data_IF_254373716404
#
_entry.id   IF_254373716404
#
_cell.length_a   1.000
_cell.length_b   1.000
_cell.length_c   1.000
_cell.angle_alpha   90.00
_cell.angle_beta   90.00
_cell.angle_gamma   90.00
#
_symmetry.space_group_name_H-M   'P 1'
#
loop_
_entity.id
_entity.type
_entity.pdbx_description
1 polymer ?
#
# COMPACT_ATOMS: atom_id res chain seq x y z
N UNK A 1 14.21 19.53 -4.03
CA UNK A 1 13.51 19.43 -2.45
C UNK A 1 12.22 19.60 -2.62
N UNK A 2 11.63 18.59 -1.90
CA UNK A 2 10.32 18.67 -1.77
C UNK A 2 10.06 19.56 -0.04
N UNK A 3 9.28 19.86 -0.05
CA UNK A 3 8.91 20.74 1.56
C UNK A 3 7.61 19.77 1.72
N UNK A 4 7.57 18.56 2.41
CA UNK A 4 6.23 18.14 2.89
C UNK A 4 5.51 18.10 3.92
N UNK A 5 4.29 17.76 4.49
CA UNK A 5 3.56 18.17 6.14
C UNK A 5 4.52 16.87 6.49
N UNK A 6 4.92 17.17 8.13
CA UNK A 6 5.81 15.96 8.63
C UNK A 6 4.15 15.51 9.01
N UNK A 7 4.37 13.95 9.39
CA UNK A 7 2.88 12.89 10.54
C UNK A 7 3.71 12.35 11.35
N UNK A 8 3.56 13.10 12.83
CA UNK A 8 4.41 13.22 13.81
C UNK A 8 3.71 11.19 14.49
N UNK A 9 2.93 10.55 13.78
CA UNK A 9 2.85 9.66 14.55
C UNK A 9 3.59 8.08 14.03
N UNK A 10 4.13 8.25 12.74
CA UNK A 10 4.80 7.89 12.01
C UNK A 10 4.09 6.88 11.00
N UNK A 11 4.24 5.57 10.83
CA UNK A 11 3.57 4.98 9.61
C UNK A 11 2.82 4.18 10.20
N UNK A 12 2.00 2.80 9.14
CA UNK A 12 1.26 1.81 9.96
C UNK A 12 1.87 0.79 10.19
N UNK A 13 3.16 0.19 9.81
CA UNK A 13 4.02 -0.87 10.00
C UNK A 13 4.71 -0.42 11.40
N UNK A 14 4.95 0.52 11.38
CA UNK A 14 5.83 0.86 12.76
C UNK A 14 4.66 0.87 14.46
N UNK A 15 3.66 1.22 14.01
CA UNK A 15 2.43 1.47 14.40
C UNK A 15 2.12 0.33 15.42
N UNK A 16 1.61 -0.96 14.52
CA UNK A 16 1.43 -2.14 15.37
C UNK A 16 2.18 -2.40 16.15
N UNK A 17 3.96 -2.32 15.86
CA UNK A 17 4.46 -3.03 17.12
C UNK A 17 4.54 -2.22 18.31
N UNK A 18 3.63 -1.12 18.46
CA UNK A 18 3.72 -0.41 19.64
C UNK A 18 2.44 -0.02 20.56
N UNK A 19 0.94 -0.12 19.98
CA UNK A 19 -0.18 0.16 20.30
C UNK A 19 -0.91 -0.38 20.22
N UNK A 20 -1.76 -0.69 21.07
CA UNK A 20 -3.12 -1.25 20.71
C UNK A 20 -4.12 -0.36 20.28
N UNK A 21 -4.40 -0.86 18.87
CA UNK A 21 -5.93 -0.09 18.41
C UNK A 21 -6.96 -0.66 18.48
N UNK A 22 -8.42 0.01 18.68
CA UNK A 22 -9.60 -0.91 18.83
C UNK A 22 -10.14 -0.89 17.54
N UNK A 23 -10.88 -1.99 17.15
CA UNK A 23 -11.35 -2.70 16.07
C UNK A 23 -12.29 -1.03 14.93
N UNK A 24 -12.64 -0.88 16.12
CA UNK A 24 -13.44 0.66 15.24
C UNK A 24 -12.39 1.65 15.09
N UNK A 25 -11.38 1.82 15.37
CA UNK A 25 -10.74 2.64 15.33
C UNK A 25 -10.05 2.37 14.03
N UNK A 26 -9.28 1.17 14.20
CA UNK A 26 -9.53 -0.06 12.87
C UNK A 26 -9.97 0.33 11.52
N UNK A 27 -11.20 -0.17 11.42
CA UNK A 27 -11.96 0.48 10.42
C UNK A 27 -12.32 1.99 10.22
N UNK A 28 -12.14 2.66 11.03
CA UNK A 28 -12.00 4.30 10.94
C UNK A 28 -10.99 4.49 9.98
N UNK A 29 -9.82 4.35 10.23
CA UNK A 29 -8.71 4.22 9.54
C UNK A 29 -9.06 3.88 8.45
N UNK A 30 -9.40 2.51 8.06
CA UNK A 30 -9.17 2.14 6.66
C UNK A 30 -10.27 2.46 5.86
N UNK A 31 -11.63 3.49 6.16
CA UNK A 31 -12.33 4.17 5.29
C UNK A 31 -11.61 5.61 4.83
N UNK A 32 -10.73 5.74 5.79
CA UNK A 32 -10.00 7.01 5.47
C UNK A 32 -8.95 6.73 4.40
N UNK A 33 -8.22 5.68 4.49
CA UNK A 33 -7.27 5.19 3.72
C UNK A 33 -8.02 4.86 2.35
N UNK A 34 -9.02 4.19 2.35
CA UNK A 34 -9.63 3.77 0.88
C UNK A 34 -10.48 5.09 0.50
N UNK A 35 -10.54 6.16 1.05
CA UNK A 35 -10.86 7.66 0.29
C UNK A 35 -9.72 8.45 -0.22
N UNK A 36 -8.50 8.16 0.33
CA UNK A 36 -7.78 8.26 -0.08
C UNK A 36 -6.71 7.69 -0.94
N UNK A 37 -7.17 6.34 -1.07
CA UNK A 37 -6.92 5.59 -2.50
C UNK A 37 -7.76 5.68 -3.28
N UNK A 38 -9.24 6.19 -3.44
CA UNK A 38 -10.87 6.61 -4.34
C UNK A 38 -10.12 8.02 -5.22
N UNK A 39 -9.08 8.77 -4.14
CA UNK A 39 -8.76 9.46 -4.68
C UNK A 39 -7.86 10.38 -5.78
N UNK A 40 -6.93 8.98 -5.41
CA UNK A 40 -5.88 8.88 -6.54
C UNK A 40 -6.30 8.53 -7.36
N UNK A 41 -7.36 7.73 -7.80
CA UNK A 41 -7.73 7.01 -8.86
C UNK A 41 -8.88 7.56 -9.96
N UNK A 42 -9.37 8.07 -9.10
CA UNK A 42 -9.96 9.34 -9.30
C UNK A 42 -9.82 10.33 -10.27
N UNK A 43 -7.95 10.71 -10.06
CA UNK A 43 -7.31 11.44 -11.18
C UNK A 43 -6.84 10.71 -11.63
N UNK A 44 -7.04 9.83 -12.20
CA UNK A 44 -6.80 8.68 -13.26
C UNK A 44 -5.22 7.89 -13.34
N UNK A 45 -4.54 7.92 -12.01
CA UNK A 45 -3.43 7.36 -11.71
C UNK A 45 -3.53 5.93 -10.38
N UNK A 46 -2.39 5.48 -10.47
CA UNK A 46 -2.29 4.46 -9.56
C UNK A 46 -1.23 4.48 -8.97
N UNK A 47 -1.01 4.08 -7.72
CA UNK A 47 0.09 4.20 -6.42
C UNK A 47 1.10 3.42 -6.99
N UNK A 48 1.03 1.89 -7.29
CA UNK A 48 2.35 1.42 -7.43
C UNK A 48 3.07 0.84 -6.41
N UNK A 49 3.01 1.57 -5.62
CA UNK A 49 3.73 1.26 -3.94
C UNK A 49 2.72 1.11 -2.23
N UNK A 50 1.87 0.94 -3.07
CA UNK A 50 0.65 0.60 -1.80
C UNK A 50 1.24 -0.47 -0.68
N UNK A 51 1.51 0.23 0.62
CA UNK A 51 1.89 -0.89 1.47
C UNK A 51 1.67 0.03 2.85
N UNK A 52 1.58 -1.03 4.11
CA UNK A 52 1.76 -0.13 5.49
C UNK A 52 3.03 0.64 6.00
N UNK A 53 3.99 0.42 5.35
CA UNK A 53 5.21 1.70 5.35
C UNK A 53 4.71 2.62 4.81
N UNK A 54 3.68 2.83 3.65
CA UNK A 54 3.30 4.41 2.96
C UNK A 54 2.00 4.88 3.52
N UNK A 55 1.57 4.12 4.62
CA UNK A 55 0.50 4.97 5.33
C UNK A 55 0.87 5.55 6.37
N UNK A 56 0.65 6.99 6.56
CA UNK A 56 1.00 7.88 7.85
C UNK A 56 0.34 8.17 8.66
N UNK A 57 0.56 8.00 10.04
CA UNK A 57 -0.54 8.77 10.84
C UNK A 57 0.14 10.44 11.01
N UNK A 58 -1.19 11.31 11.47
CA UNK A 58 -1.32 12.32 12.05
C UNK A 58 -2.21 12.79 12.89
N UNK A 59 -2.32 12.26 14.32
CA UNK A 59 -3.46 12.66 15.62
C UNK A 59 -4.70 11.91 14.59
N UNK A 60 -5.63 12.21 14.38
CA UNK A 60 -7.12 11.45 13.71
C UNK A 60 -6.89 11.02 12.26
N UNK A 61 -5.87 11.65 11.99
CA UNK A 61 -5.99 11.28 10.27
C UNK A 61 -4.81 10.27 9.67
N UNK A 62 -5.31 10.09 8.74
CA UNK A 62 -4.15 9.00 7.47
C UNK A 62 -3.74 9.42 6.76
N UNK A 63 -2.89 9.51 6.11
CA UNK A 63 -2.57 9.76 4.72
C UNK A 63 -2.08 8.52 4.07
N UNK A 64 -2.28 8.53 2.46
CA UNK A 64 -1.26 8.22 2.06
C UNK A 64 0.39 8.51 1.35
N UNK A 65 1.31 8.31 1.81
CA UNK A 65 2.81 8.66 1.34
C UNK A 65 3.43 8.28 0.15
N UNK A 66 4.24 8.65 -0.24
CA UNK A 66 5.09 8.37 -1.25
C UNK A 66 4.45 7.74 -2.77
N UNK A 67 4.21 8.76 -3.13
CA UNK A 67 3.50 9.33 -4.68
C UNK A 67 4.22 9.28 -5.76
N UNK A 68 5.67 8.78 -5.06
CA UNK A 68 7.38 8.73 -6.01
C UNK A 68 7.23 7.69 -7.66
N UNK A 69 6.11 7.12 -7.02
CA UNK A 69 6.11 5.76 -8.52
C UNK A 69 4.77 6.02 -8.69
N UNK A 70 3.70 7.01 -8.38
CA UNK A 70 2.40 7.53 -9.08
C UNK A 70 2.59 7.58 -10.43
N UNK A 71 1.58 6.99 -11.37
CA UNK A 71 1.29 7.62 -12.90
C UNK A 71 0.26 7.05 -12.72
N UNK A 72 -0.32 7.54 -14.54
CA UNK A 72 -1.71 7.39 -15.28
C UNK A 72 -1.65 5.71 -15.40
N UNK A 73 -2.90 5.53 -14.95
CA UNK A 73 -3.48 4.17 -14.86
C UNK A 73 -3.39 3.02 -16.21
N UNK A 74 -3.44 4.23 -17.49
CA UNK A 74 -3.62 3.13 -18.83
C UNK A 74 -2.17 3.83 -19.58
N UNK A 75 -0.64 3.79 -18.91
CA UNK A 75 -0.12 4.06 -19.48
C UNK A 75 0.64 3.39 -20.31
N UNK A 76 0.58 3.10 -21.78
CA UNK A 76 0.71 2.34 -22.75
C UNK A 76 2.18 1.79 -22.82
N UNK A 77 3.29 2.93 -22.15
CA UNK A 77 4.34 2.13 -22.36
C UNK A 77 4.68 1.83 -21.00
N UNK A 78 4.56 0.40 -21.42
CA UNK A 78 5.49 -0.83 -20.20
C UNK A 78 7.01 -0.24 -19.80
N UNK A 79 6.82 0.57 -18.79
CA UNK A 79 7.73 0.50 -17.95
C UNK A 79 9.00 -0.93 -18.27
N UNK A 80 9.80 -0.52 -18.13
CA UNK A 80 10.89 -1.79 -17.55
C UNK A 80 10.87 -2.23 -16.24
N UNK A 81 10.51 -3.58 -15.79
CA UNK A 81 10.87 -3.67 -14.50
C UNK A 81 9.36 -4.12 -13.49
N UNK A 82 9.62 -4.75 -12.68
CA UNK A 82 8.86 -4.95 -11.46
C UNK A 82 8.77 -4.04 -10.34
N UNK A 83 7.70 -3.08 -9.61
CA UNK A 83 8.71 -2.34 -8.83
C UNK A 83 6.82 -2.28 -8.02
N UNK A 84 7.71 -2.58 -6.25
CA UNK A 84 6.87 -2.26 -5.18
C UNK A 84 7.59 -3.29 -4.34
N UNK A 85 6.54 -3.42 -3.18
CA UNK A 85 6.69 -4.38 -2.08
C UNK A 85 6.52 -5.81 -2.17
N UNK A 86 6.91 -6.89 -2.62
CA UNK A 86 6.73 -7.78 -2.96
C UNK A 86 5.04 -8.48 -2.66
N UNK A 87 4.98 -8.71 -1.02
CA UNK A 87 3.90 -9.04 -0.39
C UNK A 87 2.33 -8.71 -0.47
N UNK A 88 2.75 -6.89 -1.36
CA UNK A 88 1.71 -6.68 -1.56
C UNK A 88 1.37 -6.58 -3.04
N UNK A 89 2.22 -6.83 -4.01
CA UNK A 89 2.26 -7.02 -5.37
C UNK A 89 0.84 -7.96 -5.89
N UNK A 90 0.26 -7.30 -6.92
CA UNK A 90 -0.44 -8.00 -7.17
C UNK A 90 -0.16 -9.67 -8.26
N UNK A 91 -0.84 -10.62 -8.48
CA UNK A 91 -0.37 -11.61 -9.39
C UNK A 91 -0.01 -11.47 -10.62
N UNK A 92 -0.83 -10.63 -11.19
CA UNK A 92 -0.63 -9.84 -12.37
C UNK A 92 0.61 -9.54 -12.66
N UNK A 93 1.16 -8.33 -11.72
CA UNK A 93 2.15 -7.37 -11.58
C UNK A 93 3.47 -8.27 -11.78
N UNK A 94 3.62 -9.32 -10.78
CA UNK A 94 4.43 -10.20 -10.55
C UNK A 94 4.88 -11.20 -12.21
N UNK A 95 3.66 -11.45 -12.85
CA UNK A 95 3.35 -11.97 -14.17
C UNK A 95 3.96 -11.07 -15.39
N UNK A 96 4.47 -9.68 -15.07
CA UNK A 96 4.87 -8.65 -15.87
C UNK A 96 3.68 -8.18 -16.50
N UNK A 97 2.27 -8.39 -16.49
CA UNK A 97 1.41 -7.90 -17.10
C UNK A 97 1.00 -6.41 -16.88
N UNK A 98 0.20 -5.61 -17.13
CA UNK A 98 0.03 -4.11 -17.18
C UNK A 98 -0.75 -4.08 -15.67
N UNK A 99 -0.07 -3.15 -14.84
CA UNK A 99 -0.21 -2.63 -13.65
C UNK A 99 -1.49 -1.43 -13.75
N UNK A 100 -2.93 -1.87 -13.13
CA UNK A 100 -3.52 -1.12 -13.12
C UNK A 100 -4.51 -0.73 -12.12
N UNK A 101 -5.40 0.36 -11.69
CA UNK A 101 -5.88 0.79 -10.22
C UNK A 101 -6.19 -0.96 -9.56
N UNK A 102 -6.70 -1.95 -10.10
CA UNK A 102 -7.01 -3.14 -9.40
C UNK A 102 -5.52 -3.53 -8.65
N UNK A 103 -4.49 -3.55 -8.98
CA UNK A 103 -3.39 -3.51 -8.55
C UNK A 103 -3.25 -2.96 -7.08
N UNK A 104 -3.26 -1.67 -7.19
CA UNK A 104 -3.55 -0.87 -6.07
C UNK A 104 -4.62 -1.72 -5.15
N UNK A 105 -5.67 -2.22 -5.47
CA UNK A 105 -6.75 -2.68 -4.48
C UNK A 105 -6.49 -4.09 -3.87
N UNK A 106 -5.97 -4.65 -4.96
CA UNK A 106 -5.34 -6.27 -4.49
C UNK A 106 -4.15 -5.53 -3.05
N UNK A 107 -3.25 -4.47 -2.99
CA UNK A 107 -2.30 -4.29 -2.60
C UNK A 107 -3.18 -3.77 -1.20
N UNK A 108 -3.75 -2.94 -1.46
CA UNK A 108 -4.93 -2.40 -0.21
C UNK A 108 -5.76 -3.20 0.64
N UNK A 109 -6.29 -4.59 -0.38
CA UNK A 109 -6.36 -5.80 0.14
C UNK A 109 -5.32 -6.18 1.49
N UNK A 110 -4.40 -6.63 0.98
CA UNK A 110 -3.25 -7.05 1.77
C UNK A 110 -2.85 -6.84 3.12
N UNK A 111 -3.04 -5.34 2.75
CA UNK A 111 -2.49 -3.97 3.95
C UNK A 111 -3.99 -4.20 5.35
N UNK A 112 -4.90 -4.42 4.22
CA UNK A 112 -6.39 -4.37 5.47
C UNK A 112 -6.05 -5.69 6.02
N UNK A 113 -5.75 -6.70 5.91
CA UNK A 113 -4.96 -8.37 6.51
C UNK A 113 -3.91 -7.61 7.23
N UNK A 114 -2.94 -7.35 7.29
CA UNK A 114 -1.95 -6.81 7.91
C UNK A 114 -2.31 -6.11 9.04
N UNK A 115 -3.48 -4.69 8.73
CA UNK A 115 -3.72 -4.25 10.08
C UNK A 115 -4.56 -4.21 10.99
N UNK A 116 -5.59 -5.80 10.25
CA UNK A 116 -6.68 -6.11 11.07
C UNK A 116 -5.61 -7.50 11.82
N UNK A 117 -5.16 -8.12 11.60
CA UNK A 117 -4.54 -9.02 11.78
C UNK A 117 -3.44 -8.66 13.17
N UNK A 118 -3.47 -7.77 12.31
CA UNK A 118 -1.62 -7.34 13.34
C UNK A 118 -0.18 -8.51 12.68
N UNK A 119 -0.55 -9.22 12.03
CA UNK A 119 0.39 -10.24 11.39
C UNK A 119 1.23 -10.12 10.10
N UNK A 120 2.42 -9.84 9.87
CA UNK A 120 3.50 -9.41 8.66
C UNK A 120 3.31 -10.45 7.23
N UNK A 121 2.63 -9.43 6.94
CA UNK A 121 2.27 -10.67 5.25
C UNK A 121 3.28 -11.56 4.78
N UNK A 122 2.70 -12.53 4.76
CA UNK A 122 3.97 -13.87 4.23
C UNK A 122 6.03 -13.75 5.39
N UNK A 123 4.94 -13.43 6.19
CA UNK A 123 6.33 -13.15 7.53
C UNK A 123 7.01 -14.55 7.90
N UNK A 124 6.43 -15.67 6.95
CA UNK A 124 7.54 -17.02 7.43
C UNK A 124 8.46 -17.36 6.61
N UNK A 125 7.93 -16.60 4.92
CA UNK A 125 8.70 -17.04 3.62
C UNK A 125 9.69 -15.76 3.63
N UNK A 126 10.94 -16.34 2.94
CA UNK A 126 11.61 -15.19 2.30
C UNK A 126 11.24 -14.22 1.47
N UNK A 127 11.03 -12.94 0.94
CA UNK A 127 10.64 -12.01 -0.37
C UNK A 127 11.81 -12.18 -0.96
N UNK A 128 11.47 -13.66 -1.96
CA UNK A 128 12.49 -13.95 -2.83
C UNK A 128 11.99 -14.32 -4.29
N UNK A 129 12.24 -14.94 -5.36
CA UNK A 129 11.66 -15.47 -6.74
C UNK A 129 10.59 -16.66 -6.05
N UNK A 130 11.08 -16.99 -5.02
CA UNK A 130 9.95 -18.05 -4.85
C UNK A 130 8.38 -17.70 -4.02
N UNK A 131 8.97 -16.55 -3.60
CA UNK A 131 7.46 -16.32 -2.71
C UNK A 131 7.05 -15.33 -3.97
N UNK A 132 6.98 -15.03 -5.20
CA UNK A 132 6.76 -14.33 -6.80
C UNK A 132 6.19 -15.40 -7.36
N UNK A 133 6.55 -16.25 -7.11
CA UNK A 133 5.94 -17.84 -7.74
C UNK A 133 4.98 -18.11 -7.22
N UNK A 134 4.81 -17.96 -5.81
CA UNK A 134 3.48 -18.46 -4.89
C UNK A 134 2.58 -17.16 -5.35
N UNK A 135 2.78 -17.07 -5.72
CA UNK A 135 1.59 -15.00 -6.01
C UNK A 135 0.57 -15.52 -6.67
#
# INVERSE_FOLDING_TARGET
MMILRYCNDGNLRNRLDNKFIDCKLKIHNLLQIANGLLSIHNAEKVHKDFHSGNILFNFQYTYISDLGMCQPANNEVKEEGVYGVLPYMAPEVLRGYEYTKAADIYSFGIMMNEYLSEEIPFNEIPHDYTLAVKI
#
